data_IF_602683546383
#
_entry.id   IF_602683546383
#
_cell.length_a   1.000
_cell.length_b   1.000
_cell.length_c   1.000
_cell.angle_alpha   90.00
_cell.angle_beta   90.00
_cell.angle_gamma   90.00
#
_symmetry.space_group_name_H-M   'P 1'
#
loop_
_entity.id
_entity.type
_entity.pdbx_description
1 polymer ?
#
# COMPACT_ATOMS: atom_id res chain seq x y z
N UNK A 1 -50.60 17.40 -0.61
CA UNK A 1 -50.05 16.83 -1.41
C UNK A 1 -48.74 16.99 -2.06
N UNK A 2 -48.96 17.80 -2.59
CA UNK A 2 -47.19 18.53 -3.27
C UNK A 2 -46.32 19.20 -2.49
N UNK A 3 -46.60 19.21 -1.64
CA UNK A 3 -46.06 20.47 -0.63
C UNK A 3 -44.99 19.09 0.27
N UNK A 4 -46.02 18.02 0.24
CA UNK A 4 -45.17 16.82 1.58
C UNK A 4 -44.36 16.09 0.31
N UNK A 5 -44.44 16.17 -0.31
CA UNK A 5 -43.84 15.44 -1.87
C UNK A 5 -42.28 16.40 -2.20
N UNK A 6 -42.24 17.58 -1.88
CA UNK A 6 -40.97 18.52 -1.96
C UNK A 6 -39.96 18.34 -0.66
N UNK A 7 -41.14 18.33 0.44
CA UNK A 7 -39.70 18.41 1.73
C UNK A 7 -39.63 16.35 1.77
N UNK A 8 -39.77 15.61 1.25
CA UNK A 8 -39.73 14.18 1.16
C UNK A 8 -38.50 13.97 -0.01
N UNK A 9 -38.41 14.81 -0.97
CA UNK A 9 -37.51 14.78 -1.93
C UNK A 9 -36.22 15.84 -1.06
N UNK A 10 -36.68 17.11 -0.67
CA UNK A 10 -35.25 17.88 0.02
C UNK A 10 -34.63 17.02 1.28
N UNK A 11 -35.37 16.25 2.40
CA UNK A 11 -34.65 15.47 2.89
C UNK A 11 -34.09 14.02 2.55
N UNK A 12 -34.67 13.91 1.07
CA UNK A 12 -33.51 12.88 0.66
C UNK A 12 -32.30 13.10 -0.07
N UNK A 13 -32.44 14.51 -0.43
CA UNK A 13 -31.16 15.15 -0.73
C UNK A 13 -29.99 15.68 0.80
N UNK A 14 -30.52 16.15 1.45
CA UNK A 14 -29.75 16.45 2.87
C UNK A 14 -28.55 15.47 3.05
N UNK A 15 -28.40 14.30 3.03
CA UNK A 15 -27.64 13.50 3.12
C UNK A 15 -26.59 13.14 2.12
N UNK A 16 -26.65 13.93 1.04
CA UNK A 16 -25.76 13.67 -0.39
C UNK A 16 -25.06 14.86 -0.26
N UNK A 17 -24.74 15.95 0.96
CA UNK A 17 -23.73 16.77 1.32
C UNK A 17 -22.99 15.94 2.14
N UNK A 18 -22.41 15.04 1.69
CA UNK A 18 -20.88 14.07 1.89
C UNK A 18 -19.99 15.51 2.41
N UNK A 19 -19.17 14.94 3.25
CA UNK A 19 -18.29 15.67 4.18
C UNK A 19 -17.42 15.69 3.44
N UNK A 20 -16.94 16.90 2.65
CA UNK A 20 -15.75 17.28 1.93
C UNK A 20 -14.97 16.79 3.10
N UNK A 21 -13.93 16.39 2.57
CA UNK A 21 -12.60 15.83 3.46
C UNK A 21 -11.99 16.86 3.75
N UNK A 22 -12.20 17.51 4.94
CA UNK A 22 -10.80 18.44 5.18
C UNK A 22 -9.46 17.98 4.93
N UNK A 23 -8.81 19.09 5.08
CA UNK A 23 -7.32 18.52 5.73
C UNK A 23 -7.17 17.50 6.51
N UNK A 24 -6.26 16.13 6.14
CA UNK A 24 -6.17 14.99 6.87
C UNK A 24 -5.58 15.58 8.22
N UNK A 25 -6.89 15.41 9.35
CA UNK A 25 -6.24 15.54 10.63
C UNK A 25 -5.51 14.47 11.22
N UNK A 26 -4.28 15.03 11.68
CA UNK A 26 -3.07 13.84 12.42
C UNK A 26 -3.82 14.38 13.50
N UNK A 27 -4.19 13.08 13.98
CA UNK A 27 -3.99 12.49 15.78
C UNK A 27 -3.55 12.92 16.78
N UNK A 28 -3.69 13.08 17.91
CA UNK A 28 -2.25 13.46 19.04
C UNK A 28 -1.34 12.36 18.45
N UNK A 29 -0.02 12.89 19.06
CA UNK A 29 1.02 11.81 18.59
C UNK A 29 1.39 10.62 19.80
N UNK A 30 0.65 10.92 20.85
CA UNK A 30 0.52 9.84 21.97
C UNK A 30 -0.34 8.37 21.50
N UNK A 31 -1.15 8.36 20.20
CA UNK A 31 -2.29 7.76 19.75
C UNK A 31 -1.79 7.31 18.67
N UNK A 32 -0.43 7.45 18.32
CA UNK A 32 0.70 7.49 16.97
C UNK A 32 1.48 6.38 17.43
N UNK A 33 1.99 5.53 16.71
CA UNK A 33 3.27 4.63 16.62
C UNK A 33 4.31 4.95 15.16
N UNK A 34 5.65 5.05 15.56
CA UNK A 34 5.98 5.42 14.17
C UNK A 34 6.54 3.83 13.97
N UNK A 35 6.78 3.24 12.78
CA UNK A 35 7.76 1.95 12.33
C UNK A 35 8.80 2.44 11.21
N UNK A 36 10.03 2.27 11.72
CA UNK A 36 11.39 3.15 10.77
C UNK A 36 11.90 1.74 10.76
N UNK A 37 12.35 2.18 9.67
CA UNK A 37 13.43 0.83 9.14
C UNK A 37 14.43 0.57 9.78
N UNK A 38 15.13 -0.83 10.31
CA UNK A 38 16.09 -0.56 10.77
C UNK A 38 17.63 -0.58 10.31
N UNK A 39 18.75 -0.31 11.22
CA UNK A 39 19.83 0.44 10.21
C UNK A 39 20.77 -0.72 9.32
N UNK A 40 20.50 -2.01 9.32
CA UNK A 40 21.23 -2.81 8.97
C UNK A 40 21.57 -3.01 7.33
N UNK A 41 22.97 -2.29 7.21
CA UNK A 41 23.57 -2.23 5.82
C UNK A 41 23.38 -2.40 4.79
N UNK A 42 21.90 -1.93 4.20
CA UNK A 42 21.10 -2.72 3.00
C UNK A 42 20.79 -0.94 2.24
N UNK A 43 20.91 -0.89 1.03
CA UNK A 43 20.79 -0.13 0.18
C UNK A 43 19.17 0.21 0.31
N UNK A 44 18.29 -0.06 0.94
CA UNK A 44 16.91 0.34 0.59
C UNK A 44 16.65 0.88 2.19
N UNK A 45 17.81 1.40 3.27
CA UNK A 45 17.14 1.85 4.46
C UNK A 45 17.74 3.58 4.30
N UNK A 46 17.74 4.01 2.98
CA UNK A 46 17.73 5.16 2.82
C UNK A 46 16.55 5.56 2.11
N UNK A 47 16.19 5.27 1.48
CA UNK A 47 14.62 5.75 1.43
C UNK A 47 13.55 4.75 1.55
N UNK A 48 13.38 4.02 2.71
CA UNK A 48 12.69 3.07 3.57
C UNK A 48 11.73 4.26 3.89
N UNK A 49 10.58 3.99 3.87
CA UNK A 49 9.17 5.49 4.48
C UNK A 49 9.29 4.71 5.86
N UNK A 50 8.87 5.87 6.84
CA UNK A 50 8.66 5.67 7.91
C UNK A 50 7.01 5.74 7.94
N UNK A 51 6.40 4.51 8.61
CA UNK A 51 5.16 4.15 9.07
C UNK A 51 4.45 5.04 9.77
N UNK A 52 3.59 5.48 10.33
CA UNK A 52 2.96 5.87 11.19
C UNK A 52 1.20 5.71 11.36
N UNK A 53 1.17 4.84 12.55
CA UNK A 53 0.47 3.70 12.70
C UNK A 53 -0.84 4.60 13.37
N UNK A 54 -2.14 4.45 13.18
CA UNK A 54 -3.15 5.22 14.22
C UNK A 54 -3.44 3.81 15.45
N UNK A 55 -3.52 4.48 16.45
CA UNK A 55 -4.30 3.19 17.46
C UNK A 55 -3.75 1.96 17.62
N UNK A 56 -2.19 2.10 17.85
CA UNK A 56 -1.63 0.95 18.05
C UNK A 56 -1.14 -0.13 19.03
N UNK A 57 -2.30 0.28 20.13
CA UNK A 57 -3.13 -0.27 21.00
C UNK A 57 -3.81 -1.65 20.67
N UNK A 58 -4.83 -1.81 19.53
CA UNK A 58 -5.24 -2.89 19.00
C UNK A 58 -4.33 -3.45 17.77
N UNK A 59 -4.16 -5.04 18.13
CA UNK A 59 -2.73 -5.60 17.54
C UNK A 59 -3.03 -5.81 15.43
N UNK A 60 -4.02 -5.69 15.49
CA UNK A 60 -4.45 -5.39 14.20
C UNK A 60 -3.98 -4.47 13.30
N UNK A 61 -3.85 -3.40 13.90
CA UNK A 61 -2.99 -1.47 13.68
C UNK A 61 -1.85 -1.77 13.63
N UNK A 62 -0.82 -2.75 14.12
CA UNK A 62 0.31 -3.07 14.23
C UNK A 62 0.90 -3.50 13.12
N UNK A 63 2.31 -2.65 12.50
CA UNK A 63 2.67 -3.38 11.38
C UNK A 63 3.50 -4.49 12.29
N UNK A 64 3.40 -5.71 11.85
CA UNK A 64 3.97 -7.68 12.06
C UNK A 64 4.56 -8.04 10.99
N UNK A 65 4.94 -8.91 11.60
CA UNK A 65 5.71 -9.84 10.43
C UNK A 65 5.47 -10.92 10.18
N UNK A 66 5.09 -11.63 8.72
CA UNK A 66 4.38 -13.11 8.50
C UNK A 66 5.22 -14.08 8.82
N UNK A 67 4.54 -15.21 9.46
CA UNK A 67 4.74 -15.64 10.42
C UNK A 67 4.60 -16.99 10.01
N UNK A 68 4.60 -18.50 10.47
CA UNK A 68 3.83 -19.87 9.71
C UNK A 68 4.18 -20.48 11.14
N UNK A 69 3.20 -21.34 11.71
CA UNK A 69 2.64 -22.29 12.64
C UNK A 69 2.06 -23.46 11.87
N UNK A 70 2.09 -24.54 12.65
CA UNK A 70 1.26 -26.13 12.46
C UNK A 70 -0.23 -25.83 13.56
N UNK A 71 -1.28 -25.68 13.49
CA UNK A 71 -2.09 -25.88 14.54
C UNK A 71 -3.21 -27.45 14.19
N UNK A 72 -3.19 -28.03 14.90
CA UNK A 72 -4.02 -29.26 14.81
C UNK A 72 -3.41 -29.62 13.55
N UNK A 73 -2.59 -30.33 13.00
CA UNK A 73 -1.64 -30.56 11.89
C UNK A 73 -1.96 -30.04 10.68
N UNK A 74 -2.43 -28.81 10.59
CA UNK A 74 -2.36 -28.17 9.35
C UNK A 74 -1.28 -26.82 9.77
N UNK A 75 -0.72 -26.15 8.26
CA UNK A 75 0.03 -25.17 8.63
C UNK A 75 -1.04 -23.80 8.27
N UNK A 76 -0.91 -22.94 8.84
CA UNK A 76 -1.11 -21.98 9.19
C UNK A 76 -0.02 -20.93 8.74
N UNK A 77 -0.50 -19.72 8.19
CA UNK A 77 0.14 -18.19 8.31
C UNK A 77 -0.36 -17.58 8.59
N UNK A 78 0.09 -16.35 9.63
CA UNK A 78 0.03 -15.19 10.26
C UNK A 78 0.98 -14.02 10.14
N UNK A 79 0.23 -12.84 10.32
CA UNK A 79 0.79 -11.29 10.98
C UNK A 79 1.09 -11.91 12.63
N UNK A 80 2.23 -11.43 13.01
CA UNK A 80 2.82 -11.56 13.98
C UNK A 80 3.02 -10.05 14.33
N UNK A 81 1.98 -9.19 15.36
CA UNK A 81 1.65 -8.25 15.40
C UNK A 81 2.70 -7.26 16.73
N UNK A 82 3.65 -8.49 17.07
CA UNK A 82 4.82 -7.96 18.47
C UNK A 82 6.24 -7.46 17.70
N UNK A 83 6.38 -8.32 16.30
CA UNK A 83 7.44 -8.30 15.72
C UNK A 83 7.09 -7.53 14.37
N UNK A 84 7.39 -6.38 13.98
CA UNK A 84 7.25 -5.55 12.93
C UNK A 84 8.40 -6.00 11.93
N UNK A 85 8.36 -6.04 10.58
CA UNK A 85 9.27 -6.02 9.90
C UNK A 85 8.33 -5.22 8.57
N UNK A 86 9.87 -5.17 7.74
CA UNK A 86 9.59 -4.25 6.15
C UNK A 86 10.26 -5.38 5.63
N UNK A 87 9.58 -5.71 4.50
CA UNK A 87 9.67 -6.56 3.37
C UNK A 87 10.14 -5.23 2.38
N UNK A 88 11.33 -5.84 1.56
CA UNK A 88 12.13 -4.69 0.60
C UNK A 88 12.07 -5.73 -0.80
N UNK A 89 12.24 -5.17 -1.88
CA UNK A 89 12.69 -5.49 -3.06
C UNK A 89 12.75 -4.46 -4.06
N UNK A 90 14.03 -4.40 -5.22
CA UNK A 90 14.61 -3.58 -5.74
C UNK A 90 14.36 -3.85 -7.12
N UNK A 91 13.58 -3.18 -8.20
CA UNK A 91 13.67 -3.81 -9.50
C UNK A 91 14.23 -2.58 -10.07
N UNK A 92 14.60 -2.86 -11.69
CA UNK A 92 14.97 -1.42 -12.52
C UNK A 92 13.68 -1.59 -13.72
N UNK A 93 14.06 -0.78 -14.25
CA UNK A 93 13.25 -0.76 -15.83
C UNK A 93 14.05 0.56 -16.41
N UNK A 94 13.29 0.59 -18.01
CA UNK A 94 13.91 2.29 -19.04
C UNK A 94 12.55 2.26 -19.44
N UNK A 95 12.77 3.42 -20.05
CA UNK A 95 12.17 4.07 -20.51
C UNK A 95 12.46 4.97 -21.91
N UNK A 96 11.94 5.71 -22.69
CA UNK A 96 11.98 6.79 -23.53
C UNK A 96 12.94 7.45 -22.52
N UNK A 97 12.84 8.19 -21.57
CA UNK A 97 13.36 9.58 -20.74
C UNK A 97 14.26 8.95 -19.45
N UNK A 98 14.83 7.64 -19.41
CA UNK A 98 15.81 7.38 -19.10
C UNK A 98 15.53 5.24 -18.16
N UNK A 99 16.64 5.77 -17.58
CA UNK A 99 17.00 4.16 -16.15
C UNK A 99 15.97 4.55 -15.16
N UNK A 100 15.52 3.90 -14.53
CA UNK A 100 14.68 4.14 -13.19
C UNK A 100 15.04 2.58 -12.14
N UNK A 101 15.43 3.07 -11.29
CA UNK A 101 14.72 1.44 -10.06
C UNK A 101 13.74 2.09 -9.01
N UNK A 102 12.57 1.08 -8.93
CA UNK A 102 11.72 0.77 -7.68
C UNK A 102 12.35 0.21 -6.56
N UNK A 103 12.16 0.83 -5.49
CA UNK A 103 12.40 0.29 -3.92
C UNK A 103 10.81 0.07 -3.93
N UNK A 104 10.54 -1.42 -3.95
CA UNK A 104 9.08 -1.59 -3.11
C UNK A 104 9.35 -2.35 -1.78
N UNK A 105 8.76 -1.21 -0.86
CA UNK A 105 8.31 -1.55 0.64
C UNK A 105 7.20 -2.38 0.91
N UNK A 106 6.79 -3.20 1.47
CA UNK A 106 5.87 -3.72 2.00
C UNK A 106 5.68 -4.33 3.44
N UNK A 107 4.46 -4.12 3.60
CA UNK A 107 4.35 -4.06 5.32
C UNK A 107 3.14 -4.93 5.68
N UNK A 108 2.79 -5.33 6.72
CA UNK A 108 1.38 -6.54 6.62
C UNK A 108 0.84 -5.87 8.48
N UNK A 109 -0.20 -6.60 8.36
CA UNK A 109 -1.67 -6.02 9.42
C UNK A 109 -2.26 -7.74 9.49
N UNK A 110 -2.44 -7.67 11.07
CA UNK A 110 -3.01 -9.32 11.26
C UNK A 110 -4.44 -9.66 10.50
N UNK A 111 -5.29 -8.57 10.60
CA UNK A 111 -7.00 -8.45 9.38
C UNK A 111 -7.15 -6.61 9.55
N UNK A 112 -8.02 -6.82 8.27
CA UNK A 112 -8.86 -5.51 8.36
C UNK A 112 -10.56 -5.88 9.64
N UNK A 113 -11.27 -5.33 9.99
CA UNK A 113 -12.11 -5.78 11.09
C UNK A 113 -13.23 -6.33 9.94
N UNK A 114 -14.33 -6.80 10.47
CA UNK A 114 -15.67 -7.42 10.11
C UNK A 114 -16.28 -6.53 9.25
N UNK A 115 -16.39 -5.16 9.64
CA UNK A 115 -17.14 -4.49 10.29
C UNK A 115 -16.72 -3.19 8.76
N UNK A 116 -15.79 -3.48 8.05
CA UNK A 116 -15.34 -2.84 6.77
C UNK A 116 -15.09 -3.61 5.51
N UNK A 117 -15.50 -2.98 4.38
CA UNK A 117 -15.66 -3.45 3.50
C UNK A 117 -14.17 -4.57 2.85
N UNK A 118 -12.98 -4.05 2.91
CA UNK A 118 -11.78 -4.66 3.20
C UNK A 118 -11.65 -5.43 3.97
N UNK A 119 -12.08 -6.30 4.69
CA UNK A 119 -11.99 -7.50 5.73
C UNK A 119 -11.68 -8.94 5.29
N UNK A 120 -11.03 -8.98 5.79
CA UNK A 120 -9.86 -10.06 5.81
C UNK A 120 -8.24 -10.24 6.32
N UNK A 121 -7.95 -11.39 6.17
CA UNK A 121 -6.22 -11.21 7.19
C UNK A 121 -5.53 -11.18 6.32
N UNK A 122 -4.20 -11.24 6.95
CA UNK A 122 -2.78 -11.19 6.24
C UNK A 122 -2.99 -9.76 4.93
N UNK A 123 -3.44 -8.42 5.89
CA UNK A 123 -3.67 -7.46 4.61
C UNK A 123 -2.53 -7.23 4.47
N UNK A 124 -1.86 -6.33 3.26
CA UNK A 124 -0.71 -5.85 2.73
C UNK A 124 -0.68 -4.61 2.59
N UNK A 125 0.12 -3.93 2.86
CA UNK A 125 0.61 -2.21 2.10
C UNK A 125 1.93 -2.16 1.30
N UNK A 126 1.94 -1.63 0.07
CA UNK A 126 3.19 -1.67 -0.78
C UNK A 126 3.02 -0.11 -0.85
N UNK A 127 4.76 0.30 -0.86
CA UNK A 127 5.60 1.89 -0.71
C UNK A 127 6.18 1.31 -2.30
N UNK A 128 5.99 2.40 -3.10
CA UNK A 128 6.94 2.21 -3.76
C UNK A 128 7.87 3.30 -4.57
N UNK A 129 9.19 3.63 -3.68
CA UNK A 129 9.92 4.61 -4.68
C UNK A 129 10.80 4.46 -5.59
N UNK A 130 9.95 5.51 -6.36
CA UNK A 130 10.73 5.69 -8.02
C UNK A 130 12.24 6.19 -7.89
N UNK A 131 13.49 5.90 -8.49
CA UNK A 131 14.51 6.42 -7.89
C UNK A 131 14.92 6.71 -9.66
N UNK A 132 15.63 8.04 -10.25
CA UNK A 132 15.98 8.30 -11.07
C UNK A 132 17.55 7.63 -11.50
N UNK A 133 18.14 7.50 -12.59
CA UNK A 133 19.58 7.23 -12.22
C UNK A 133 20.51 8.28 -11.24
N UNK A 134 20.15 9.22 -10.76
CA UNK A 134 20.81 9.43 -10.31
C UNK A 134 20.55 9.61 -8.47
N UNK A 135 20.04 8.41 -8.39
CA UNK A 135 19.14 8.33 -6.86
C UNK A 135 18.19 8.62 -6.62
N UNK A 136 17.73 9.90 -7.02
CA UNK A 136 16.83 10.61 -6.54
C UNK A 136 14.81 10.10 -6.56
N UNK A 137 14.67 10.37 -5.64
CA UNK A 137 13.13 9.91 -5.93
C UNK A 137 11.97 11.02 -6.42
N UNK A 138 11.61 9.72 -7.55
CA UNK A 138 10.75 11.04 -8.65
C UNK A 138 9.40 10.55 -8.49
N UNK A 139 9.20 9.41 -7.52
CA UNK A 139 7.33 9.33 -7.95
C UNK A 139 7.30 8.32 -6.74
N UNK A 140 6.38 8.50 -6.38
CA UNK A 140 5.91 7.44 -5.03
C UNK A 140 4.58 6.67 -5.15
N UNK A 141 4.72 5.68 -5.53
CA UNK A 141 3.56 4.86 -5.59
C UNK A 141 2.84 4.08 -3.85
N UNK A 142 1.47 4.11 -3.56
CA UNK A 142 1.10 3.74 -2.69
C UNK A 142 0.10 3.08 -3.13
N UNK A 143 -0.41 1.56 -2.36
CA UNK A 143 -1.06 0.48 -2.83
C UNK A 143 -1.19 -0.49 -2.00
N UNK A 144 -2.34 -1.08 -2.01
CA UNK A 144 -2.41 -2.78 -0.69
C UNK A 144 -1.93 -3.52 -1.40
N UNK A 145 -2.02 -4.39 -1.00
CA UNK A 145 -1.65 -6.25 -2.23
C UNK A 145 -2.94 -6.45 -2.58
N UNK A 146 -3.94 -6.01 -2.20
CA UNK A 146 -5.02 -6.28 -3.15
C UNK A 146 -5.21 -5.56 -4.75
N UNK A 147 -4.12 -4.55 -4.97
CA UNK A 147 -4.26 -4.00 -6.05
C UNK A 147 -4.77 -2.71 -6.05
N UNK A 148 -5.62 -2.36 -5.02
CA UNK A 148 -6.73 -1.60 -4.24
C UNK A 148 -5.78 -0.33 -3.52
N UNK A 149 -7.02 1.03 -3.86
CA UNK A 149 -6.15 2.32 -2.59
C UNK A 149 -4.58 3.14 -3.67
N UNK A 150 -4.88 2.69 -4.90
CA UNK A 150 -3.94 2.69 -5.37
C UNK A 150 -3.98 4.68 -5.93
N UNK A 151 -2.49 4.90 -5.28
CA UNK A 151 -2.15 6.52 -5.11
C UNK A 151 -1.07 6.90 -5.79
N UNK A 152 -0.61 8.00 -6.62
CA UNK A 152 0.50 8.47 -6.83
C UNK A 152 1.21 10.03 -6.78
N UNK A 153 2.20 9.91 -6.07
CA UNK A 153 2.52 11.30 -5.59
C UNK A 153 4.19 11.66 -6.43
N UNK A 154 3.87 12.22 -7.23
CA UNK A 154 5.24 12.83 -8.26
C UNK A 154 6.08 13.60 -6.98
N UNK A 155 7.37 13.85 -7.10
CA UNK A 155 8.16 14.14 -6.53
C UNK A 155 8.68 15.76 -7.02
N UNK A 156 9.45 16.97 -6.43
CA UNK A 156 10.29 17.77 -7.03
C UNK A 156 11.32 17.68 -8.27
N UNK A 157 11.87 16.25 -8.24
CA UNK A 157 12.51 15.29 -8.99
C UNK A 157 11.86 14.87 -10.58
N UNK A 158 10.58 15.37 -10.32
CA UNK A 158 10.01 14.31 -11.70
C UNK A 158 9.68 15.59 -13.11
N UNK A 159 10.25 15.68 -13.97
CA UNK A 159 9.79 16.45 -15.12
C UNK A 159 8.32 16.17 -14.88
N UNK A 160 7.66 18.09 -14.82
CA UNK A 160 6.12 18.24 -15.19
C UNK A 160 5.66 17.48 -16.23
N UNK A 161 6.22 17.23 -17.77
CA UNK A 161 6.36 16.36 -18.94
C UNK A 161 5.78 14.75 -18.67
N UNK A 162 6.31 14.55 -17.43
CA UNK A 162 5.83 13.05 -17.05
C UNK A 162 4.30 12.90 -16.54
N UNK A 163 3.65 14.03 -15.93
CA UNK A 163 2.73 14.23 -15.27
C UNK A 163 1.79 13.74 -16.07
N UNK A 164 0.54 13.18 -15.80
CA UNK A 164 -0.83 13.09 -16.42
C UNK A 164 -1.21 14.01 -16.77
N UNK A 165 -2.11 14.62 -17.91
CA UNK A 165 -2.72 15.68 -18.50
C UNK A 165 -3.75 16.06 -17.52
N UNK A 166 -3.72 17.62 -16.72
CA UNK A 166 -4.60 17.94 -16.36
C UNK A 166 -4.32 17.75 -14.34
N UNK A 167 -2.97 17.40 -14.32
CA UNK A 167 -2.31 17.08 -13.30
C UNK A 167 -1.79 17.96 -11.91
N UNK A 168 -2.77 18.53 -11.23
CA UNK A 168 -2.97 19.31 -9.84
C UNK A 168 -1.92 19.02 -8.87
N UNK A 169 -1.02 20.06 -8.02
CA UNK A 169 -0.37 19.99 -7.45
C UNK A 169 -0.63 19.97 -6.05
N UNK A 170 -2.04 20.58 -5.50
CA UNK A 170 -2.60 20.68 -4.73
C UNK A 170 -3.19 18.65 -3.80
N UNK A 171 -4.16 18.53 -3.69
CA UNK A 171 -4.38 17.42 -2.43
C UNK A 171 -5.23 16.60 -3.92
N UNK A 172 -5.12 15.09 -3.54
CA UNK A 172 -5.99 14.12 -4.45
C UNK A 172 -6.74 13.44 -3.41
N UNK A 173 -8.11 13.12 -3.99
CA UNK A 173 -8.78 12.35 -3.63
C UNK A 173 -8.56 10.69 -3.77
N UNK A 174 -8.24 9.81 -2.63
CA UNK A 174 -8.24 8.51 -3.28
C UNK A 174 -9.20 7.59 -1.78
N UNK A 175 -10.32 7.24 -2.35
CA UNK A 175 -11.05 6.37 -1.66
C UNK A 175 -11.76 6.78 -0.20
N UNK A 176 -12.04 8.13 -0.25
CA UNK A 176 -12.11 8.75 0.93
C UNK A 176 -10.85 9.46 1.53
N UNK A 177 -9.63 9.69 1.11
CA UNK A 177 -8.48 9.92 2.00
C UNK A 177 -8.02 10.97 0.86
N UNK A 178 -7.83 11.73 1.66
CA UNK A 178 -6.95 13.19 0.87
C UNK A 178 -5.65 13.22 1.01
N UNK A 179 -4.56 12.99 0.18
CA UNK A 179 -2.93 13.33 0.06
C UNK A 179 -2.57 14.05 -0.32
N UNK A 180 -1.42 14.31 -0.86
CA UNK A 180 -0.41 15.31 -1.58
C UNK A 180 -0.59 14.90 -2.59
N UNK A 181 -0.77 15.72 -3.69
CA UNK A 181 -0.74 15.28 -4.94
C UNK A 181 0.82 15.92 -5.63
N UNK A 182 1.69 16.17 -4.98
CA UNK A 182 3.28 16.79 -5.06
C UNK A 182 3.87 16.57 -3.56
N UNK A 183 5.15 16.44 -3.51
CA UNK A 183 6.36 16.31 -2.39
C UNK A 183 7.20 16.99 -3.08
N UNK A 184 7.38 18.26 -2.30
CA UNK A 184 8.92 18.97 -2.50
C UNK A 184 9.83 18.55 -1.38
N UNK A 185 10.69 18.26 -2.44
CA UNK A 185 12.21 18.18 -1.50
C UNK A 185 13.17 18.78 -1.16
N UNK A 186 12.86 20.27 -1.85
CA UNK A 186 13.05 21.39 -1.54
C UNK A 186 15.22 21.31 -1.99
N UNK A 187 15.68 22.12 -1.74
CA UNK A 187 17.25 22.28 -2.12
C UNK A 187 18.09 21.13 -1.21
N UNK A 188 17.13 20.36 -0.33
CA UNK A 188 17.31 19.46 0.84
C UNK A 188 18.37 18.14 -0.09
N UNK A 189 19.04 17.45 0.58
CA UNK A 189 19.36 15.90 -0.22
C UNK A 189 18.33 15.09 0.37
N UNK A 190 17.86 14.13 -0.42
CA UNK A 190 16.72 13.46 -0.63
C UNK A 190 17.10 12.43 0.42
N UNK A 191 18.15 12.37 0.98
CA UNK A 191 18.81 11.43 2.04
C UNK A 191 18.57 12.10 3.27
N UNK A 192 18.07 13.12 3.57
CA UNK A 192 18.35 14.37 4.87
C UNK A 192 16.34 14.12 4.98
N UNK A 193 15.79 13.68 4.31
CA UNK A 193 14.56 13.72 4.49
C UNK A 193 13.79 12.29 4.05
N UNK A 194 13.20 11.81 5.28
CA UNK A 194 12.22 10.82 4.97
C UNK A 194 10.81 11.00 4.64
N UNK A 195 10.25 10.15 3.56
CA UNK A 195 8.90 9.39 3.61
C UNK A 195 8.27 9.54 4.92
N UNK A 196 7.33 10.11 5.31
CA UNK A 196 6.47 9.64 6.03
C UNK A 196 5.11 9.23 5.55
N UNK A 197 4.06 8.01 6.38
CA UNK A 197 2.95 7.81 5.76
C UNK A 197 1.90 7.64 6.86
N UNK A 198 1.19 8.12 6.98
CA UNK A 198 0.02 8.00 8.25
C UNK A 198 -0.61 6.96 8.01
N UNK A 199 -0.62 6.19 8.38
CA UNK A 199 -2.16 4.86 8.00
C UNK A 199 -3.42 5.17 9.09
N UNK A 200 -4.54 5.09 8.80
CA UNK A 200 -5.73 4.94 8.94
C UNK A 200 -5.83 3.65 10.14
N UNK A 201 -6.65 4.02 11.14
CA UNK A 201 -6.78 2.29 12.06
C UNK A 201 -7.56 1.71 11.15
N UNK A 202 -7.82 0.49 11.59
CA UNK A 202 -8.43 -0.54 11.15
C UNK A 202 -8.50 -1.24 9.91
N UNK A 203 -8.45 0.04 8.67
CA UNK A 203 -8.15 -0.37 7.10
C UNK A 203 -7.14 0.10 6.59
N UNK A 204 -6.00 0.49 7.26
CA UNK A 204 -4.29 0.76 7.06
C UNK A 204 -4.18 1.83 5.60
N UNK A 205 -5.51 2.22 5.47
CA UNK A 205 -5.18 3.11 4.33
C UNK A 205 -4.19 4.15 4.41
N UNK A 206 -3.37 5.02 3.34
CA UNK A 206 -2.54 6.02 3.38
C UNK A 206 -3.56 7.21 3.57
N UNK A 207 -3.59 7.70 4.70
CA UNK A 207 -4.34 8.90 5.14
C UNK A 207 -3.36 10.33 4.33
N UNK A 208 -2.03 10.66 4.83
CA UNK A 208 -1.14 11.46 4.07
C UNK A 208 0.14 10.95 4.14
N UNK A 209 0.70 11.92 3.30
CA UNK A 209 2.30 11.48 3.07
C UNK A 209 2.71 13.36 3.29
N UNK A 210 4.39 13.10 3.59
CA UNK A 210 4.91 14.24 3.86
C UNK A 210 6.34 13.85 4.33
N UNK A 211 7.19 15.23 4.13
CA UNK A 211 8.89 14.95 4.23
C UNK A 211 8.97 15.77 5.93
N UNK A 212 9.96 14.55 6.62
CA UNK A 212 10.14 14.92 7.50
C UNK A 212 11.46 14.74 7.70
N UNK A 213 12.20 15.74 8.36
CA UNK A 213 13.93 15.28 8.76
C UNK A 213 14.17 13.90 10.09
N UNK A 214 15.56 13.54 9.79
CA UNK A 214 15.68 12.56 10.95
C UNK A 214 14.57 11.48 10.36
N UNK A 215 14.92 9.71 10.97
CA UNK A 215 14.53 8.92 11.02
C UNK A 215 13.13 8.62 11.67
N UNK A 216 13.18 9.52 12.77
CA UNK A 216 12.23 8.98 14.01
C UNK A 216 11.84 10.23 14.19
N UNK A 217 10.67 10.10 13.99
CA UNK A 217 9.86 12.21 13.93
C UNK A 217 9.43 12.12 16.02
N UNK A 218 9.74 13.33 15.60
CA UNK A 218 9.43 13.96 17.01
C UNK A 218 8.66 13.61 18.27
N UNK A 219 8.07 13.19 19.07
CA UNK A 219 6.95 13.17 19.62
C UNK A 219 6.20 11.89 19.73
N UNK A 220 6.92 10.68 18.96
CA UNK A 220 5.77 9.55 18.32
C UNK A 220 6.57 8.27 19.13
N UNK A 221 6.11 7.61 19.75
CA UNK A 221 7.19 6.45 20.24
C UNK A 221 7.16 5.44 18.87
N UNK A 222 8.40 5.12 18.50
CA UNK A 222 8.92 4.54 17.46
C UNK A 222 9.63 3.49 17.68
N UNK A 223 9.13 2.11 17.14
CA UNK A 223 9.61 1.06 16.77
C UNK A 223 10.31 0.54 15.85
N UNK A 224 11.65 0.09 16.22
CA UNK A 224 12.57 -0.34 15.13
C UNK A 224 12.16 -1.76 13.97
N UNK A 225 11.69 -1.39 12.80
CA UNK A 225 11.80 -2.90 12.15
C UNK A 225 12.61 -3.24 11.33
N UNK A 226 12.88 -4.23 10.85
CA UNK A 226 14.26 -4.97 10.24
C UNK A 226 13.43 -5.05 8.99
N UNK A 227 14.66 -4.40 7.87
CA UNK A 227 14.25 -4.79 6.69
C UNK A 227 14.62 -6.14 5.73
N UNK A 228 13.87 -6.68 5.34
CA UNK A 228 14.14 -8.59 5.21
C UNK A 228 13.57 -8.46 3.71
N UNK A 229 14.53 -9.26 2.62
CA UNK A 229 14.16 -9.72 1.00
C UNK A 229 12.84 -9.83 0.99
N UNK A 230 12.22 -9.07 0.33
CA UNK A 230 10.83 -9.63 0.02
C UNK A 230 10.57 -11.48 -0.34
N UNK A 231 11.82 -11.64 -1.02
CA UNK A 231 11.64 -13.06 -0.91
C UNK A 231 11.34 -14.30 0.27
N UNK A 232 11.61 -13.74 1.21
CA UNK A 232 11.62 -14.18 2.70
C UNK A 232 9.93 -15.37 2.63
N UNK A 233 8.92 -14.16 2.24
CA UNK A 233 7.44 -14.47 2.45
C UNK A 233 7.40 -15.61 1.18
N UNK A 234 8.42 -16.14 0.65
CA UNK A 234 8.36 -17.33 -0.11
C UNK A 234 8.48 -18.95 0.79
N UNK A 235 9.19 -18.63 1.69
CA UNK A 235 9.86 -19.31 2.44
C UNK A 235 9.75 -18.84 4.02
N UNK A 236 8.93 -19.26 4.90
CA UNK A 236 8.37 -19.27 6.48
C UNK A 236 8.94 -20.32 6.83
N UNK A 237 9.66 -20.05 7.92
CA UNK A 237 9.97 -21.56 8.89
C UNK A 237 9.20 -21.80 10.26
N UNK A 238 9.06 -22.91 9.87
CA UNK A 238 7.89 -24.13 10.77
C UNK A 238 8.68 -24.45 12.10
N UNK A 239 7.67 -24.59 13.26
CA UNK A 239 8.54 -25.07 14.39
C UNK A 239 9.23 -26.87 14.14
N UNK A 240 8.89 -27.29 13.34
CA UNK A 240 9.55 -28.52 13.40
C UNK A 240 11.12 -28.42 11.99
N UNK A 241 11.71 -27.26 11.39
CA UNK A 241 12.10 -27.49 11.15
C UNK A 241 12.07 -26.87 9.19
N UNK A 242 10.85 -27.42 8.93
CA UNK A 242 10.21 -27.52 7.70
C UNK A 242 9.96 -25.70 7.60
N UNK A 243 9.60 -25.36 5.86
CA UNK A 243 9.16 -24.48 5.63
C UNK A 243 7.95 -23.61 4.77
N UNK A 244 6.79 -23.03 4.78
CA UNK A 244 5.88 -22.89 4.11
C UNK A 244 6.24 -21.63 3.48
N UNK A 245 5.20 -21.25 1.81
CA UNK A 245 5.02 -19.88 1.46
C UNK A 245 4.15 -19.10 2.37
N UNK A 246 4.44 -17.84 2.57
CA UNK A 246 3.14 -17.11 2.57
C UNK A 246 1.71 -17.56 1.78
N UNK A 247 2.07 -17.44 0.00
CA UNK A 247 1.46 -17.28 -0.91
C UNK A 247 0.82 -18.89 -1.26
N UNK A 248 -0.07 -19.11 -1.59
CA UNK A 248 -1.22 -20.44 -1.61
C UNK A 248 0.32 -20.92 -3.23
N UNK A 249 0.58 -22.31 -3.00
CA UNK A 249 1.47 -22.71 -3.82
C UNK A 249 1.00 -23.19 -5.08
N UNK A 250 -0.68 -23.77 -4.53
CA UNK A 250 -0.96 -24.65 -6.22
C UNK A 250 -2.63 -24.10 -6.31
N UNK A 251 -3.27 -25.17 -6.99
CA UNK A 251 -4.38 -24.72 -7.59
C UNK A 251 -5.20 -23.30 -7.66
N UNK A 252 -6.31 -23.21 -8.11
CA UNK A 252 -6.85 -21.98 -8.23
C UNK A 252 -6.65 -20.80 -7.49
N UNK A 253 -6.30 -20.70 -6.28
CA UNK A 253 -5.48 -19.69 -5.76
C UNK A 253 -4.10 -19.58 -5.42
N UNK A 254 -3.19 -19.74 -6.39
CA UNK A 254 -1.72 -19.71 -6.42
C UNK A 254 -1.53 -18.40 -6.81
N UNK A 255 -0.46 -18.06 -5.88
CA UNK A 255 0.00 -16.80 -5.48
C UNK A 255 -0.81 -15.33 -5.07
N UNK A 256 -1.93 -16.15 -4.71
CA UNK A 256 -2.84 -15.39 -3.52
C UNK A 256 -1.68 -15.61 -2.14
N UNK A 257 -2.43 -14.74 -1.09
CA UNK A 257 -1.90 -14.59 0.13
C UNK A 257 -2.91 -15.68 1.20
N UNK A 258 -2.00 -17.00 1.52
CA UNK A 258 -3.11 -17.83 2.26
C UNK A 258 -3.78 -17.09 3.29
N UNK A 259 -5.47 -17.36 3.21
CA UNK A 259 -5.91 -16.60 4.07
C UNK A 259 -6.44 -15.50 3.85
N UNK A 260 -6.24 -14.74 2.42
CA UNK A 260 -6.53 -13.36 2.32
C UNK A 260 -8.15 -12.94 1.71
N UNK A 261 -8.55 -14.21 2.02
CA UNK A 261 -9.92 -14.09 1.44
C UNK A 261 -10.96 -12.58 1.67
N UNK A 262 -11.68 -11.62 0.72
CA UNK A 262 -12.43 -11.09 0.71
C UNK A 262 -13.86 -11.03 0.24
N UNK A 263 -14.62 -11.78 1.49
CA UNK A 263 -16.41 -11.66 1.45
C UNK A 263 -16.70 -10.92 1.05
N UNK A 264 -17.13 -9.66 1.63
CA UNK A 264 -17.84 -8.31 1.21
C UNK A 264 -17.37 -8.09 -0.18
N UNK A 265 -16.14 -7.82 -0.64
CA UNK A 265 -15.30 -7.53 -1.90
C UNK A 265 -16.03 -8.69 -3.14
N UNK A 266 -15.57 -10.02 -2.67
CA UNK A 266 -16.40 -10.71 -3.53
C UNK A 266 -17.63 -10.65 -3.81
N UNK A 267 -18.66 -10.45 -2.34
CA UNK A 267 -20.11 -10.58 -3.24
C UNK A 267 -20.47 -9.24 -3.33
N UNK A 268 -19.60 -7.85 -3.16
CA UNK A 268 -20.62 -6.77 -3.72
C UNK A 268 -19.89 -6.31 -5.58
N UNK A 269 -18.79 -6.93 -5.33
CA UNK A 269 -17.72 -6.17 -6.54
C UNK A 269 -17.41 -7.30 -7.46
N UNK A 270 -17.62 -8.79 -7.42
CA UNK A 270 -16.98 -9.87 -8.19
C UNK A 270 -18.01 -9.81 -9.47
N UNK A 271 -19.05 -9.10 -9.28
CA UNK A 271 -20.21 -9.53 -10.66
C UNK A 271 -19.96 -8.87 -11.81
N UNK A 272 -19.99 -7.34 -11.40
CA UNK A 272 -19.12 -5.91 -12.31
C UNK A 272 -17.95 -6.26 -12.25
N UNK A 273 -17.07 -6.95 -11.48
CA UNK A 273 -15.54 -6.94 -11.72
C UNK A 273 -15.34 -8.16 -12.48
N UNK A 274 -16.17 -8.66 -12.68
CA UNK A 274 -15.52 -9.99 -13.35
C UNK A 274 -14.54 -10.81 -12.90
N UNK A 275 -14.41 -11.03 -11.42
CA UNK A 275 -13.23 -11.28 -10.81
C UNK A 275 -14.01 -12.01 -9.64
N UNK A 276 -14.02 -13.28 -9.51
CA UNK A 276 -14.07 -13.80 -7.85
C UNK A 276 -13.83 -13.77 -6.56
N UNK A 277 -12.09 -13.36 -7.48
CA UNK A 277 -11.19 -12.93 -5.97
C UNK A 277 -10.60 -11.62 -6.42
N UNK A 278 -11.50 -10.70 -6.52
CA UNK A 278 -11.25 -9.38 -6.31
C UNK A 278 -10.98 -9.08 -4.60
N UNK A 279 -10.19 -7.88 -4.46
CA UNK A 279 -9.74 -7.71 -3.32
C UNK A 279 -8.91 -8.35 -2.53
N UNK A 280 -8.65 -9.93 -2.70
CA UNK A 280 -7.59 -10.59 -2.18
C UNK A 280 -6.21 -10.09 -2.76
N UNK A 281 -5.27 -10.01 -1.47
CA UNK A 281 -4.12 -9.81 -1.27
C UNK A 281 -3.30 -10.97 -2.06
N UNK A 282 -2.73 -10.42 -2.61
CA UNK A 282 -1.71 -11.31 -3.83
C UNK A 282 0.09 -11.23 -3.79
N UNK A 283 0.61 -12.23 -4.21
CA UNK A 283 2.27 -11.71 -4.58
C UNK A 283 2.56 -11.04 -5.49
N UNK A 284 2.99 -9.75 -5.45
CA UNK A 284 3.51 -9.02 -6.46
C UNK A 284 4.49 -9.50 -6.88
N UNK A 285 4.57 -10.41 -8.23
CA UNK A 285 5.60 -11.05 -9.14
C UNK A 285 6.84 -9.76 -9.12
N UNK A 286 8.07 -10.05 -9.71
CA UNK A 286 9.37 -9.95 -9.97
C UNK A 286 8.94 -9.18 -11.69
N UNK A 287 8.47 -9.95 -12.32
CA UNK A 287 7.75 -9.68 -13.63
C UNK A 287 6.75 -10.38 -13.93
N UNK A 288 6.50 -10.57 -15.03
CA UNK A 288 4.74 -11.21 -15.94
C UNK A 288 5.03 -12.54 -15.69
N UNK A 289 6.02 -13.21 -15.85
CA UNK A 289 6.20 -14.61 -15.25
C UNK A 289 6.50 -15.35 -14.14
N UNK A 290 6.10 -14.26 -13.03
CA UNK A 290 6.60 -14.53 -11.49
C UNK A 290 5.09 -13.96 -11.04
N UNK A 291 4.17 -14.83 -10.66
CA UNK A 291 3.16 -15.03 -9.87
C UNK A 291 1.91 -14.68 -10.82
N UNK A 292 0.82 -14.39 -10.04
CA UNK A 292 -0.43 -14.25 -10.62
C UNK A 292 -0.63 -12.34 -11.44
N UNK A 293 -1.71 -12.04 -12.58
CA UNK A 293 -1.89 -10.73 -12.49
C UNK A 293 -1.56 -9.93 -11.45
N UNK A 294 -1.02 -8.82 -11.22
CA UNK A 294 -1.33 -7.92 -10.05
C UNK A 294 -2.10 -6.83 -11.01
N UNK A 295 -3.07 -6.54 -11.43
CA UNK A 295 -3.99 -6.03 -11.76
C UNK A 295 -4.24 -4.67 -11.08
N UNK A 296 -4.41 -3.28 -11.07
CA UNK A 296 -4.73 -2.00 -10.22
C UNK A 296 -6.22 -1.74 -10.85
N UNK A 297 -6.60 -2.13 -11.70
CA UNK A 297 -7.71 -1.50 -12.62
C UNK A 297 -8.98 -2.76 -12.73
N UNK A 298 -10.20 -2.59 -11.49
CA UNK A 298 -11.20 -3.28 -12.00
C UNK A 298 -11.88 -3.62 -13.58
N UNK A 299 -11.63 -2.48 -14.31
CA UNK A 299 -11.98 -2.83 -15.66
C UNK A 299 -11.31 -4.39 -16.41
N UNK A 300 -12.26 -5.26 -16.46
CA UNK A 300 -12.04 -6.17 -17.33
C UNK A 300 -11.18 -6.27 -18.47
N UNK A 301 -10.77 -5.36 -19.42
CA UNK A 301 -10.09 -5.14 -20.35
C UNK A 301 -9.20 -4.20 -20.02
N UNK A 302 -8.24 -3.93 -18.76
CA UNK A 302 -7.80 -3.12 -18.35
C UNK A 302 -6.89 -3.83 -17.77
N UNK A 303 -6.79 -4.76 -16.87
CA UNK A 303 -6.05 -5.81 -16.38
C UNK A 303 -4.80 -5.78 -16.56
N UNK A 304 -4.36 -6.45 -17.96
CA UNK A 304 -3.12 -6.29 -18.59
C UNK A 304 -2.35 -5.05 -18.41
N UNK A 305 -3.34 -3.85 -19.22
CA UNK A 305 -2.61 -2.57 -19.06
C UNK A 305 -1.97 -2.48 -17.45
N UNK A 306 -3.08 -2.78 -16.41
CA UNK A 306 -2.65 -2.01 -15.49
C UNK A 306 -2.07 -2.89 -14.68
N UNK A 307 -1.14 -3.81 -14.95
CA UNK A 307 -0.55 -4.74 -14.43
C UNK A 307 0.74 -4.39 -13.77
N UNK A 308 0.94 -4.44 -12.27
CA UNK A 308 2.14 -3.59 -11.73
C UNK A 308 3.29 -4.29 -11.78
N UNK A 309 3.16 -5.47 -12.21
CA UNK A 309 4.76 -6.51 -12.38
C UNK A 309 5.26 -6.03 -13.94
N UNK A 310 4.59 -4.92 -14.71
CA UNK A 310 4.82 -4.81 -15.93
C UNK A 310 4.96 -3.09 -15.56
N UNK A 311 5.52 -2.61 -14.59
CA UNK A 311 5.79 -0.94 -14.06
C UNK A 311 5.84 -0.29 -15.22
N UNK A 312 6.58 0.02 -16.45
CA UNK A 312 5.73 0.79 -17.58
C UNK A 312 4.65 0.95 -18.00
N UNK A 313 4.24 -0.22 -18.39
CA UNK A 313 3.15 -0.24 -18.99
C UNK A 313 2.05 0.27 -17.85
N UNK A 314 1.72 -0.02 -16.95
CA UNK A 314 1.37 0.68 -15.60
C UNK A 314 1.46 1.70 -15.44
N UNK A 315 2.54 2.52 -15.62
CA UNK A 315 2.61 3.54 -15.79
C UNK A 315 1.67 4.53 -16.70
N UNK A 316 2.03 4.06 -17.77
CA UNK A 316 1.24 4.41 -19.02
C UNK A 316 -0.32 4.07 -19.25
N UNK A 317 -1.01 3.32 -18.35
CA UNK A 317 -2.11 3.28 -18.49
C UNK A 317 -2.64 3.98 -16.92
N UNK A 318 -1.88 4.70 -16.88
CA UNK A 318 -2.27 5.53 -15.22
C UNK A 318 -1.62 7.49 -15.62
N UNK A 319 -1.43 7.66 -17.42
CA UNK A 319 -1.06 8.74 -18.01
C UNK A 319 -0.07 8.91 -17.63
N UNK A 320 0.72 8.62 -16.93
CA UNK A 320 2.46 9.06 -16.15
C UNK A 320 3.56 8.74 -17.88
N UNK A 321 4.40 9.23 -17.74
CA UNK A 321 5.26 9.58 -19.43
C UNK A 321 6.45 9.66 -18.31
N UNK A 322 6.61 8.34 -17.70
CA UNK A 322 7.85 8.42 -16.83
C UNK A 322 8.99 7.33 -17.90
#
# INVERSE_FOLDING_TARGET
MRLLLKTILFLIWLPVAGCAPGLPEHPRADSLRAYVAGNDAWHFSRHAPVFVVEEPGRSFNRIGTAAARIIKGAEEVYIDPEEPTLYARKTSFRTARGSYSNLTYRVHFEKVPATRLGWGKNVGLLVIVTLNESGQPVLITTLHTCGCYLAFTPTSYLDEGAFPSGWERGRQKVYGESLPAYIDYGDGSPTNHRLHLLLRKDTHRVMDLWLADGRTPPGYQSVLAPVKPMKVLEGLGLPDGASTSFYETAGGRRDYVKDSQKPWERLFMSWWAFDWRVGEDKKLGRDREDGILFYTSLKPWARKASDLRNFPVFLQYWGWNL
#
